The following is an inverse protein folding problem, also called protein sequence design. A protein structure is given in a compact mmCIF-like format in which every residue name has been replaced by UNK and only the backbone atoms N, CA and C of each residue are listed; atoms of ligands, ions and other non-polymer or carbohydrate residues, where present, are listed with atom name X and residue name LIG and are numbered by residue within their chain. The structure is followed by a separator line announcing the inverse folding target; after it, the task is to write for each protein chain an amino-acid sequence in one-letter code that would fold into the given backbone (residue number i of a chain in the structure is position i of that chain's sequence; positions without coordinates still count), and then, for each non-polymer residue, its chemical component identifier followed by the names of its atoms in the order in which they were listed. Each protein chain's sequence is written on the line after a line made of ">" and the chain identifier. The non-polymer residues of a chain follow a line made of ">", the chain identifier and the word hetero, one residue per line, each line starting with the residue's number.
data_IF_538745374195
#
_entry.id   IF_538745374195
#
_cell.length_a   1.000
_cell.length_b   1.000
_cell.length_c   1.000
_cell.angle_alpha   90.00
_cell.angle_beta   90.00
_cell.angle_gamma   90.00
#
_symmetry.space_group_name_H-M   'P 1'
#
loop_
_entity.id
_entity.type
_entity.pdbx_description
1 polymer ?
#
# COMPACT_ATOMS: atom_id res chain seq x y z
N UNK A 1 2.48 1.56 14.29
CA UNK A 1 1.59 2.64 13.07
C UNK A 1 1.43 3.87 13.69
N UNK A 2 1.53 4.95 13.05
CA UNK A 2 1.15 6.23 13.79
C UNK A 2 -0.11 6.14 13.56
N UNK A 3 -0.73 6.47 14.78
CA UNK A 3 -2.22 7.11 14.62
C UNK A 3 -3.03 7.22 14.10
N UNK A 4 -2.23 8.62 13.84
CA UNK A 4 -3.40 10.06 12.38
C UNK A 4 -3.55 9.09 11.40
N UNK A 5 -2.43 8.09 10.47
CA UNK A 5 -2.50 7.60 9.36
C UNK A 5 -3.71 6.21 9.57
N UNK A 6 -3.34 5.94 11.04
CA UNK A 6 -4.04 4.25 11.05
C UNK A 6 -5.47 4.92 11.05
N UNK A 7 -5.55 5.85 11.75
CA UNK A 7 -7.90 6.48 12.32
C UNK A 7 -8.12 6.44 10.57
N UNK A 8 -7.29 7.26 10.43
CA UNK A 8 -8.00 7.66 8.88
C UNK A 8 -7.69 6.53 7.96
N UNK A 9 -7.02 5.79 7.75
CA UNK A 9 -6.92 4.12 6.79
C UNK A 9 -7.98 3.45 7.70
N UNK A 10 -8.15 3.24 8.74
CA UNK A 10 -9.22 2.53 9.14
C UNK A 10 -10.93 2.92 8.87
N UNK A 11 -10.96 4.27 8.97
CA UNK A 11 -12.13 4.89 8.54
C UNK A 11 -12.28 4.58 6.86
N UNK A 12 -11.33 4.91 5.72
CA UNK A 12 -11.92 4.44 4.69
C UNK A 12 -11.82 3.15 4.17
N UNK A 13 -11.01 2.39 4.76
CA UNK A 13 -11.42 1.06 4.70
C UNK A 13 -13.10 0.44 4.86
N UNK A 14 -13.28 0.82 6.04
CA UNK A 14 -14.76 0.50 6.45
C UNK A 14 -15.79 1.69 5.79
N UNK A 15 -15.55 2.55 5.24
CA UNK A 15 -16.48 3.71 4.06
C UNK A 15 -17.34 2.95 3.56
N UNK A 16 -16.80 2.00 2.96
CA UNK A 16 -17.53 1.64 1.78
C UNK A 16 -17.19 1.83 0.27
N UNK A 17 -16.89 3.12 0.25
CA UNK A 17 -16.49 4.00 -0.77
C UNK A 17 -15.26 3.76 -1.96
N UNK A 18 -14.63 2.62 -1.23
CA UNK A 18 -13.53 1.53 -1.62
C UNK A 18 -14.00 0.61 -2.61
N UNK A 19 -13.76 0.25 -4.12
CA UNK A 19 -14.04 -0.98 -4.70
C UNK A 19 -12.60 -1.54 -4.15
N UNK A 20 -12.49 -2.66 -3.96
CA UNK A 20 -11.28 -4.07 -3.59
C UNK A 20 -10.48 -4.45 -4.79
N UNK A 21 -9.20 -4.52 -4.93
CA UNK A 21 -8.68 -4.87 -5.91
C UNK A 21 -7.57 -5.66 -5.65
N UNK A 22 -7.09 -7.07 -6.34
CA UNK A 22 -5.66 -7.34 -5.83
C UNK A 22 -4.30 -7.11 -7.00
N UNK A 23 -3.34 -7.48 -6.38
CA UNK A 23 -1.67 -7.29 -7.14
C UNK A 23 -1.11 -6.07 -7.36
N UNK A 24 -2.28 -4.71 -7.04
CA UNK A 24 -1.28 -3.32 -7.59
C UNK A 24 -2.32 -2.68 -6.11
N UNK A 25 -1.61 -1.69 -6.10
CA UNK A 25 -2.22 -0.14 -5.09
C UNK A 25 -3.24 0.17 -5.04
N UNK A 26 -3.42 0.69 -7.09
CA UNK A 26 -4.34 0.91 -7.58
C UNK A 26 -4.61 0.29 -9.12
N UNK A 27 -5.80 0.26 -9.62
CA UNK A 27 -6.00 0.33 -10.93
C UNK A 27 -7.68 0.33 -11.66
N UNK A 28 -7.65 0.15 -12.41
CA UNK A 28 -9.36 0.44 -13.11
C UNK A 28 -10.25 -0.20 -12.05
N UNK A 29 -9.98 -1.00 -12.12
CA UNK A 29 -11.00 -2.06 -10.18
C UNK A 29 -11.46 -1.45 -9.05
N UNK A 30 -9.98 -0.65 -8.85
CA UNK A 30 -10.29 -0.39 -7.67
C UNK A 30 -8.90 0.11 -6.84
N UNK A 31 -9.00 -0.30 -5.65
CA UNK A 31 -7.73 -0.21 -4.84
C UNK A 31 -6.94 -1.79 -3.81
N UNK A 32 -6.09 -1.93 -3.59
CA UNK A 32 -5.34 -2.91 -2.45
C UNK A 32 -5.69 -1.81 -1.43
N UNK A 33 -5.52 -2.97 0.04
CA UNK A 33 -5.80 -2.31 1.58
C UNK A 33 -4.57 -1.26 1.63
N UNK A 34 -3.92 -1.58 0.91
CA UNK A 34 -2.29 -0.43 0.59
C UNK A 34 -2.42 0.88 0.05
N UNK A 35 -3.56 0.47 -1.05
CA UNK A 35 -3.57 1.68 -2.00
C UNK A 35 -4.65 2.19 -1.13
N UNK A 36 -5.19 1.92 -0.53
CA UNK A 36 -6.44 2.65 0.06
C UNK A 36 -5.84 3.83 1.38
N UNK A 37 -4.06 3.19 1.57
CA UNK A 37 -3.50 4.09 2.75
C UNK A 37 -3.18 5.30 1.86
N UNK A 38 -2.77 4.79 0.78
CA UNK A 38 -1.83 5.98 -0.07
C UNK A 38 -2.84 7.06 -0.45
N UNK A 39 -3.90 6.35 -0.65
CA UNK A 39 -5.24 7.36 -1.23
C UNK A 39 -5.58 8.67 0.11
N UNK A 40 -6.00 7.97 1.22
CA UNK A 40 -6.14 8.49 2.11
C UNK A 40 -5.30 9.58 2.71
N UNK A 41 -3.69 8.98 2.24
CA UNK A 41 -2.29 10.30 2.58
C UNK A 41 -2.28 11.13 1.54
N UNK A 42 -2.57 11.15 0.31
CA UNK A 42 -2.83 12.29 -0.89
C UNK A 42 -3.34 11.59 -1.84
N UNK A 43 -4.30 11.59 -2.22
CA UNK A 43 -5.83 11.36 -3.34
C UNK A 43 -5.49 11.80 -4.66
N UNK A 44 -4.22 13.13 -4.52
CA UNK A 44 -3.91 13.66 -5.79
C UNK A 44 -2.36 12.82 -6.25
N UNK A 45 -2.15 11.94 -5.54
CA UNK A 45 -0.45 11.83 -6.05
C UNK A 45 -0.44 10.36 -6.69
N UNK A 46 -1.56 9.94 -7.07
CA UNK A 46 -1.60 8.80 -8.72
C UNK A 46 -0.97 9.02 -10.08
N UNK A 47 -0.14 8.52 -10.13
CA UNK A 47 0.20 8.47 -11.31
C UNK A 47 0.53 7.04 -12.56
N UNK A 48 0.61 7.22 -13.32
CA UNK A 48 0.43 5.93 -14.78
C UNK A 48 2.24 6.04 -15.11
N UNK A 49 2.69 5.01 -14.95
CA UNK A 49 3.78 4.69 -15.89
C UNK A 49 3.39 3.19 -16.68
N UNK A 50 3.53 3.11 -17.66
CA UNK A 50 3.59 1.57 -18.96
C UNK A 50 2.33 1.44 -18.67
N UNK A 51 1.05 1.90 -18.66
CA UNK A 51 -0.20 1.20 -18.12
C UNK A 51 -0.30 0.78 -16.67
N UNK A 52 0.63 0.73 -15.78
CA UNK A 52 0.46 0.89 -13.84
C UNK A 52 0.50 1.85 -13.51
N UNK A 53 -0.42 2.16 -12.46
CA UNK A 53 -0.55 3.49 -11.83
C UNK A 53 0.45 3.49 -10.15
N UNK A 54 1.17 4.11 -9.86
CA UNK A 54 1.86 4.34 -9.19
C UNK A 54 1.86 5.62 -8.34
N UNK A 55 2.10 5.51 -6.54
CA UNK A 55 1.55 6.66 -5.92
C UNK A 55 3.33 7.22 -6.04
N UNK A 56 3.13 8.73 -6.26
CA UNK A 56 4.65 9.53 -6.29
C UNK A 56 5.06 9.61 -4.84
N UNK A 57 4.87 9.25 -3.57
CA UNK A 57 4.88 9.59 -2.62
C UNK A 57 5.63 8.21 -2.34
N UNK A 58 5.35 7.09 -3.45
CA UNK A 58 6.13 5.82 -2.65
C UNK A 58 6.59 5.80 -3.61
N UNK A 59 8.12 6.12 -3.53
CA UNK A 59 9.50 5.96 -4.48
C UNK A 59 10.18 5.03 -2.90
N UNK A 60 11.48 5.05 -3.89
CA UNK A 60 12.81 4.51 -3.21
C UNK A 60 13.65 5.22 -3.17
N UNK A 61 13.37 5.92 -1.58
CA UNK A 61 14.38 7.25 -1.10
C UNK A 61 15.73 6.87 -1.31
N UNK A 62 16.67 5.65 -2.10
CA UNK A 62 18.19 5.38 -2.64
C UNK A 62 18.11 4.92 -3.61
N UNK A 63 17.28 5.46 -4.36
CA UNK A 63 17.22 4.81 -6.04
C UNK A 63 18.50 4.92 -6.72
N UNK A 64 19.20 6.19 -6.56
CA UNK A 64 20.04 7.00 -7.00
C UNK A 64 21.38 6.15 -6.53
N UNK A 65 21.75 5.31 -5.21
CA UNK A 65 22.36 4.58 -4.79
C UNK A 65 22.27 3.10 -5.34
N UNK A 66 21.08 2.72 -5.91
CA UNK A 66 21.20 1.06 -6.36
C UNK A 66 21.51 0.84 -7.81
N UNK A 67 22.91 -0.17 -7.78
CA UNK A 67 23.08 -0.35 -8.82
C UNK A 67 21.76 -1.14 -9.81
N UNK A 68 21.61 -1.03 -11.05
CA UNK A 68 21.02 -1.18 -12.06
C UNK A 68 20.43 -2.77 -11.74
N UNK A 69 21.13 -3.72 -11.81
CA UNK A 69 21.12 -5.05 -11.73
C UNK A 69 20.38 -5.11 -10.31
N UNK A 70 20.69 -4.79 -9.41
CA UNK A 70 19.74 -4.89 -8.12
C UNK A 70 18.61 -4.47 -7.92
N UNK A 71 18.59 -3.28 -8.43
CA UNK A 71 16.91 -2.92 -8.27
C UNK A 71 15.91 -3.70 -8.79
N UNK A 72 16.28 -4.47 -9.69
CA UNK A 72 14.87 -5.54 -10.55
C UNK A 72 15.15 -6.95 -9.63
N UNK A 73 15.89 -7.18 -8.54
CA UNK A 73 15.90 -8.73 -7.78
C UNK A 73 15.64 -7.68 -6.11
N UNK A 74 14.44 -8.41 -5.76
CA UNK A 74 14.10 -8.29 -4.46
C UNK A 74 13.14 -6.69 -3.87
N UNK A 75 13.34 -6.28 -4.89
CA UNK A 75 13.13 -4.72 -4.15
C UNK A 75 11.40 -4.51 -4.58
N UNK A 76 10.66 -3.57 -3.35
CA UNK A 76 9.49 -3.70 -4.00
C UNK A 76 8.88 -2.88 -5.52
N UNK A 77 7.69 -3.40 -5.69
CA UNK A 77 7.54 -2.73 -6.80
C UNK A 77 6.93 -1.88 -6.61
N UNK A 78 6.67 -0.69 -6.79
CA UNK A 78 6.05 0.49 -6.47
C UNK A 78 4.71 0.71 -6.66
N UNK A 79 4.20 0.11 -7.79
CA UNK A 79 2.48 -0.12 -8.44
C UNK A 79 1.85 -0.90 -7.61
N UNK A 80 2.88 -1.89 -6.89
CA UNK A 80 2.04 -2.76 -6.20
C UNK A 80 2.23 -3.20 -4.27
N UNK A 81 3.48 -2.66 -4.28
CA UNK A 81 3.67 -2.53 -2.57
C UNK A 81 4.24 -1.65 -1.92
N UNK A 82 4.45 -0.96 -0.76
CA UNK A 82 4.61 0.25 -0.38
C UNK A 82 6.82 -0.05 0.13
N UNK A 83 7.25 0.86 -0.44
CA UNK A 83 8.65 1.00 -0.62
C UNK A 83 9.13 0.90 1.41
N UNK A 84 10.37 0.70 1.87
CA UNK A 84 10.43 0.15 3.17
C UNK A 84 10.34 1.89 3.74
N UNK A 85 11.41 3.37 2.69
CA UNK A 85 11.10 4.35 3.02
C UNK A 85 9.38 4.78 3.40
N UNK A 86 8.19 4.50 2.64
CA UNK A 86 6.48 4.62 2.50
C UNK A 86 6.23 4.22 3.96
N UNK A 87 6.66 2.43 3.76
CA UNK A 87 6.61 2.02 5.76
C UNK A 87 7.10 2.57 6.97
N UNK A 88 7.95 3.01 6.18
CA UNK A 88 8.91 3.94 7.79
C UNK A 88 7.82 5.13 7.95
N UNK A 89 7.64 5.69 7.14
CA UNK A 89 6.67 7.33 7.11
C UNK A 89 4.98 6.97 7.84
N UNK A 90 4.58 5.73 7.52
CA UNK A 90 3.43 5.38 8.34
C UNK A 90 3.84 4.41 9.54
N UNK A 91 4.96 3.76 10.56
CA UNK A 91 5.54 2.81 11.10
C UNK A 91 4.95 1.61 10.62
N UNK A 92 4.91 1.62 9.49
CA UNK A 92 4.56 -0.44 8.90
C UNK A 92 5.76 -0.91 8.98
N UNK A 93 5.46 -1.98 9.68
CA UNK A 93 6.92 -3.19 9.36
C UNK A 93 6.84 -3.61 8.18
N UNK A 94 7.81 -4.43 7.62
CA UNK A 94 7.94 -5.34 6.10
C UNK A 94 7.27 -6.34 6.53
N UNK A 95 7.35 -7.08 7.33
CA UNK A 95 6.30 -8.13 8.09
C UNK A 95 4.97 -7.87 8.22
N UNK A 96 4.81 -6.99 8.62
CA UNK A 96 2.99 -6.13 8.80
C UNK A 96 3.18 -6.17 7.25
N UNK A 97 3.27 -5.54 6.42
CA UNK A 97 2.91 -5.54 5.13
C UNK A 97 3.02 -6.83 4.16
N UNK A 98 3.86 -7.59 4.78
CA UNK A 98 3.63 -8.84 3.72
C UNK A 98 2.27 -9.81 4.45
N UNK A 99 1.89 -9.17 5.39
CA UNK A 99 0.76 -10.17 6.04
C UNK A 99 -0.66 -9.42 5.30
N UNK A 100 -0.55 -8.19 5.29
CA UNK A 100 -1.68 -7.62 4.58
C UNK A 100 -1.48 -7.61 3.42
N UNK A 101 -0.83 -8.13 2.10
CA UNK A 101 -0.78 -8.56 1.41
C UNK A 101 -1.26 -10.21 0.92
N UNK A 102 -1.01 -10.49 1.87
CA UNK A 102 -1.68 -12.05 2.08
C UNK A 102 -3.12 -12.08 2.17
N UNK A 103 -3.37 -11.05 3.32
CA UNK A 103 -4.91 -11.17 3.21
C UNK A 103 -5.58 -10.48 2.08
N UNK A 104 -5.18 -9.58 1.15
CA UNK A 104 -6.19 -8.57 0.64
C UNK A 104 -5.77 -9.45 -0.89
N UNK A 105 -5.07 -9.90 -0.73
CA UNK A 105 -4.71 -10.76 -2.41
C UNK A 105 -4.93 -12.14 -2.51
N UNK A 106 -4.55 -12.99 -1.18
CA UNK A 106 -4.47 -14.57 -1.55
C UNK A 106 -5.16 -15.44 -0.47
N UNK A 107 -5.98 -14.41 0.76
CA UNK A 107 -6.95 -15.30 1.47
C UNK A 107 -8.18 -14.79 0.79
N UNK A 108 -8.33 -13.29 0.59
CA UNK A 108 -9.42 -12.60 -0.29
C UNK A 108 -10.26 -12.18 1.12
N UNK A 109 -9.89 -11.48 2.14
CA UNK A 109 -10.13 -10.75 3.08
C UNK A 109 -10.72 -9.66 2.43
N UNK A 110 -11.87 -9.04 3.02
CA UNK A 110 -12.54 -8.10 2.95
C UNK A 110 -11.94 -6.87 3.63
N UNK A 111 -12.01 -5.98 3.16
CA UNK A 111 -11.86 -4.22 3.78
C UNK A 111 -12.14 -4.29 4.78
N UNK A 112 -13.22 -4.56 5.51
CA UNK A 112 -13.47 -4.39 6.28
C UNK A 112 -12.86 -5.43 7.78
N UNK A 113 -12.75 -7.33 7.56
CA UNK A 113 -11.96 -7.97 7.80
C UNK A 113 -10.07 -7.51 8.14
N UNK A 114 -9.88 -6.72 6.81
CA UNK A 114 -8.61 -6.25 7.06
C UNK A 114 -8.39 -5.15 7.88
N UNK A 115 -9.45 -4.21 7.97
CA UNK A 115 -9.74 -3.17 8.64
C UNK A 115 -9.30 -3.74 10.46
N UNK A 116 -10.41 -4.83 10.71
CA UNK A 116 -10.43 -5.54 12.09
C UNK A 116 -9.01 -5.77 12.81
N UNK A 117 -7.85 -6.22 11.59
CA UNK A 117 -6.73 -6.63 11.56
C UNK A 117 -5.92 -5.57 12.08
N UNK A 118 -6.00 -4.87 11.01
CA UNK A 118 -5.05 -3.34 11.81
C UNK A 118 -5.70 -3.01 13.27
N UNK A 119 -6.81 -2.70 13.43
CA UNK A 119 -6.62 -2.26 14.46
C UNK A 119 -6.32 -2.86 15.47
N UNK A 120 -6.76 -4.62 15.71
CA UNK A 120 -5.91 -4.92 16.34
C UNK A 120 -4.17 -5.24 16.43
N UNK A 121 -3.85 -5.14 15.22
CA UNK A 121 -1.97 -5.90 15.16
C UNK A 121 -1.72 -4.76 15.05
N UNK A 122 -2.03 -3.13 14.83
CA UNK A 122 -0.98 -1.94 14.52
C UNK A 122 -1.42 -0.79 15.00
#
# INVERSE_FOLDING_TARGET
>A
MIKEYKDKWLKALRSGEYTQARDRLKCEQGFCCLGVLMNTYDSNGWDEANGDMYHKSNKFGYHDDIVEGEYLYGVASEDAELTLDTLSTFGISHDQQCHLIKMNDHRLSNFNEIADWIEEKL
#
